data_IF_988971866216
#
_entry.id   IF_988971866216
#
_cell.length_a   1.000
_cell.length_b   1.000
_cell.length_c   1.000
_cell.angle_alpha   90.00
_cell.angle_beta   90.00
_cell.angle_gamma   90.00
#
_symmetry.space_group_name_H-M   'P 1'
#
loop_
_entity.id
_entity.type
_entity.pdbx_description
1 polymer ?
#
# COMPACT_ATOMS: atom_id res chain seq x y z
N UNK A 1 4.97 13.07 24.27
CA UNK A 1 3.75 12.66 23.69
C UNK A 1 3.78 14.15 22.58
N UNK A 2 3.88 12.84 21.88
CA UNK A 2 4.10 13.32 20.93
C UNK A 2 2.76 13.51 19.66
N UNK A 3 2.20 14.83 20.33
CA UNK A 3 1.06 14.91 19.81
C UNK A 3 1.43 15.11 18.29
N UNK A 4 2.63 15.46 17.60
CA UNK A 4 2.91 15.53 16.50
C UNK A 4 3.19 14.24 15.27
N UNK A 5 3.30 12.93 15.99
CA UNK A 5 3.40 11.96 15.85
C UNK A 5 2.07 11.59 15.62
N UNK A 6 0.96 11.93 16.09
CA UNK A 6 -0.52 11.97 15.72
C UNK A 6 -1.70 12.52 14.92
N UNK A 7 -0.72 13.87 14.90
CA UNK A 7 -0.96 14.78 13.99
C UNK A 7 -0.13 14.24 12.43
N UNK A 8 1.17 13.18 12.20
CA UNK A 8 1.34 12.70 11.40
C UNK A 8 0.36 11.59 10.63
N UNK A 9 -0.11 10.72 11.32
CA UNK A 9 -1.25 9.78 11.28
C UNK A 9 -2.34 10.39 10.77
N UNK A 10 -2.57 11.83 11.07
CA UNK A 10 -4.09 12.15 10.50
C UNK A 10 -3.63 12.58 9.67
N UNK A 11 -2.60 13.59 9.24
CA UNK A 11 -2.54 14.16 7.82
C UNK A 11 -2.40 13.00 6.68
N UNK A 12 -1.60 11.78 7.28
CA UNK A 12 -1.68 10.72 5.92
C UNK A 12 -2.83 10.39 5.66
N UNK A 13 -4.22 10.84 6.76
CA UNK A 13 -5.37 10.11 6.01
C UNK A 13 -5.78 10.86 4.94
N UNK A 14 -5.37 12.36 5.48
CA UNK A 14 -5.83 13.28 4.62
C UNK A 14 -5.47 13.39 3.45
N UNK A 15 -3.75 13.03 3.68
CA UNK A 15 -3.03 13.17 2.28
C UNK A 15 -3.52 12.01 0.99
N UNK A 16 -4.78 11.78 1.41
CA UNK A 16 -4.99 10.80 0.19
C UNK A 16 -4.54 9.28 0.35
N UNK A 17 -5.03 8.47 1.23
CA UNK A 17 -4.80 7.22 1.72
C UNK A 17 -6.72 6.82 1.80
N UNK A 18 -6.82 6.24 0.48
CA UNK A 18 -8.00 5.67 0.48
C UNK A 18 -8.43 4.45 0.71
N UNK A 19 -9.29 3.73 1.56
CA UNK A 19 -9.39 2.11 1.94
C UNK A 19 -9.77 1.49 0.42
N UNK A 20 -8.99 0.63 0.27
CA UNK A 20 -8.73 -0.50 -0.68
C UNK A 20 -8.59 -1.55 -0.57
N UNK A 21 -9.48 -2.81 -0.66
CA UNK A 21 -9.22 -4.26 -0.75
C UNK A 21 -9.00 -4.61 -1.69
N UNK A 22 -7.59 -5.09 -2.00
CA UNK A 22 -7.59 -5.53 -3.47
C UNK A 22 -6.28 -6.42 -3.07
N UNK A 23 -6.10 -7.47 -3.93
CA UNK A 23 -5.51 -8.80 -4.43
C UNK A 23 -4.14 -8.19 -4.79
N UNK A 24 -2.69 -8.11 -4.15
CA UNK A 24 -1.86 -7.76 -4.11
C UNK A 24 -0.83 -9.03 -4.13
N UNK A 25 0.37 -9.28 -4.81
CA UNK A 25 1.34 -10.00 -5.03
C UNK A 25 3.01 -9.61 -4.57
N UNK A 26 3.77 -9.78 -3.77
CA UNK A 26 4.71 -9.57 -3.62
C UNK A 26 5.90 -10.32 -3.79
N UNK A 27 6.84 -9.52 -4.37
CA UNK A 27 8.04 -10.64 -4.93
C UNK A 27 9.11 -10.69 -3.89
N UNK A 28 10.05 -11.47 -3.47
CA UNK A 28 11.26 -11.51 -2.46
C UNK A 28 12.14 -12.31 -3.20
N UNK A 29 13.04 -11.89 -3.49
CA UNK A 29 13.94 -13.31 -4.24
C UNK A 29 13.37 -14.38 -5.22
N UNK A 30 12.43 -13.85 -5.89
CA UNK A 30 11.54 -14.44 -6.95
C UNK A 30 10.85 -15.59 -6.28
N UNK A 31 10.14 -15.09 -5.37
CA UNK A 31 8.95 -15.55 -4.48
C UNK A 31 8.06 -15.02 -4.47
N UNK A 32 6.80 -15.43 -5.09
CA UNK A 32 5.83 -14.32 -4.84
C UNK A 32 4.59 -15.09 -3.23
N UNK A 33 4.55 -13.77 -3.16
CA UNK A 33 3.28 -14.32 -2.04
C UNK A 33 1.96 -12.93 -2.32
N UNK A 34 1.26 -13.75 -2.29
CA UNK A 34 -0.21 -13.07 -2.03
C UNK A 34 -0.63 -12.59 -0.90
N UNK A 35 -1.00 -10.95 -0.81
CA UNK A 35 -2.14 -10.89 0.32
C UNK A 35 -2.98 -9.86 -0.49
N UNK A 36 -3.68 -8.69 0.57
CA UNK A 36 -4.32 -8.00 0.34
C UNK A 36 -4.03 -6.54 0.91
N UNK A 37 -4.71 -5.43 0.24
CA UNK A 37 -4.68 -4.34 0.96
C UNK A 37 -5.47 -4.15 1.57
N UNK A 38 -5.60 -3.34 2.70
CA UNK A 38 -6.47 -2.37 3.65
C UNK A 38 -6.69 -0.78 2.84
N UNK A 39 -5.60 -0.34 2.15
CA UNK A 39 -5.62 0.83 1.93
C UNK A 39 -4.09 1.59 1.15
N UNK A 40 -4.56 2.54 -0.03
CA UNK A 40 -3.26 2.67 -0.94
C UNK A 40 -3.28 4.10 -0.66
N UNK A 41 -2.23 4.85 -1.11
CA UNK A 41 -2.07 6.04 -1.38
C UNK A 41 -0.61 6.31 -2.14
N UNK A 42 -0.71 7.41 -3.09
CA UNK A 42 0.50 7.67 -3.82
C UNK A 42 1.82 7.14 -3.43
N UNK A 43 1.84 7.14 -1.92
CA UNK A 43 3.18 6.93 -1.52
C UNK A 43 3.63 5.76 -1.00
N UNK A 44 2.46 4.94 -0.57
CA UNK A 44 2.43 3.50 -0.25
C UNK A 44 1.02 3.13 0.30
N UNK A 45 1.21 1.83 0.63
CA UNK A 45 0.20 0.77 1.22
C UNK A 45 -0.21 0.53 2.45
N UNK A 46 -1.21 -0.40 2.88
CA UNK A 46 -0.84 -1.22 3.94
C UNK A 46 -1.61 -2.57 3.34
N UNK A 47 -0.31 -3.60 3.80
CA UNK A 47 -0.24 -4.75 2.90
C UNK A 47 -0.66 -5.89 4.40
N UNK A 48 -1.73 -6.53 4.14
CA UNK A 48 -2.45 -8.08 5.01
C UNK A 48 -1.94 -9.26 4.55
N UNK A 49 -1.67 -9.82 5.02
CA UNK A 49 -1.20 -11.23 5.02
C UNK A 49 -2.10 -12.05 6.11
N UNK A 50 -2.09 -12.89 5.40
CA UNK A 50 -2.83 -14.29 6.29
C UNK A 50 -1.63 -15.37 7.25
N UNK A 51 -0.20 -15.24 6.09
CA UNK A 51 1.19 -15.92 6.57
C UNK A 51 1.87 -14.99 7.23
N UNK A 52 2.44 -15.82 8.22
CA UNK A 52 3.04 -15.12 9.48
C UNK A 52 4.26 -15.19 8.57
N UNK A 53 4.72 -14.36 8.18
CA UNK A 53 6.38 -14.17 8.10
C UNK A 53 6.97 -13.27 9.07
N UNK A 54 7.69 -13.94 9.64
CA UNK A 54 7.91 -12.70 10.93
C UNK A 54 9.25 -12.53 10.56
N UNK A 55 9.61 -12.37 9.62
CA UNK A 55 11.02 -12.00 9.21
C UNK A 55 10.94 -11.75 7.78
N UNK A 56 9.80 -10.82 7.33
CA UNK A 56 9.90 -9.40 6.08
C UNK A 56 11.27 -8.86 6.26
N UNK A 57 12.32 -8.84 5.80
CA UNK A 57 13.07 -8.06 5.44
C UNK A 57 13.44 -6.68 5.14
N UNK A 58 13.67 -5.81 5.57
CA UNK A 58 13.71 -4.55 5.49
C UNK A 58 14.65 -4.25 4.25
N UNK A 59 14.54 -5.26 2.89
CA UNK A 59 15.16 -5.24 1.50
C UNK A 59 14.21 -5.10 0.95
N UNK A 60 14.34 -3.86 -0.36
CA UNK A 60 12.90 -3.53 -1.49
C UNK A 60 11.98 -4.93 -1.63
N UNK A 61 11.06 -4.83 -1.91
CA UNK A 61 9.85 -6.37 -2.35
C UNK A 61 9.51 -5.54 -3.54
N UNK A 62 9.60 -6.73 -4.59
CA UNK A 62 8.56 -6.27 -5.82
C UNK A 62 7.05 -6.15 -5.51
N UNK A 63 6.68 -5.12 -5.61
CA UNK A 63 4.75 -5.62 -5.87
C UNK A 63 4.08 -5.36 -7.19
N UNK A 64 3.58 -6.06 -6.96
CA UNK A 64 2.44 -6.20 -8.46
C UNK A 64 0.92 -6.00 -8.10
N UNK A 65 -0.16 -4.93 -8.52
CA UNK A 65 -0.93 -4.95 -8.33
C UNK A 65 -2.15 -4.49 -9.48
N UNK A 66 -3.52 -4.71 -9.14
CA UNK A 66 -3.82 -3.88 -10.72
C UNK A 66 -5.43 -3.11 -9.73
N UNK A 67 -5.19 -2.12 -10.20
CA UNK A 67 -6.19 -0.85 -9.48
C UNK A 67 -7.85 -1.56 -10.11
N UNK A 68 -8.80 -1.41 -9.78
CA UNK A 68 -9.95 -1.41 -9.67
C UNK A 68 -9.91 -0.88 -10.69
N UNK A 69 -11.49 -1.56 -11.87
CA UNK A 69 -11.26 -0.39 -12.94
C UNK A 69 -10.40 0.11 -13.96
N UNK A 70 -9.26 -0.55 -13.93
CA UNK A 70 -8.03 0.03 -14.63
C UNK A 70 -7.76 -1.57 -15.61
N UNK A 71 -7.29 -1.49 -16.32
CA UNK A 71 -6.66 -2.69 -17.17
C UNK A 71 -5.61 -2.80 -16.73
N UNK A 72 -4.37 -2.10 -16.41
CA UNK A 72 -3.18 -2.34 -16.68
C UNK A 72 -2.31 -2.89 -15.15
N UNK A 73 -1.39 -4.15 -14.92
CA UNK A 73 -1.20 -3.95 -14.26
C UNK A 73 0.17 -2.97 -13.62
N UNK A 74 -0.01 -2.69 -12.53
CA UNK A 74 1.25 -1.66 -11.66
C UNK A 74 2.39 -2.67 -10.79
N UNK A 75 3.70 -2.28 -11.60
CA UNK A 75 4.81 -2.66 -10.64
C UNK A 75 5.35 -1.52 -9.88
N UNK A 76 5.75 -1.89 -9.11
CA UNK A 76 6.50 -0.88 -8.05
C UNK A 76 7.62 -2.38 -6.88
N UNK A 77 8.20 -1.45 -6.26
CA UNK A 77 9.27 -1.26 -6.03
C UNK A 77 8.42 -0.81 -4.04
N UNK A 78 9.09 -1.26 -2.71
CA UNK A 78 8.24 -0.93 -2.16
C UNK A 78 9.36 -1.58 -1.15
N UNK A 79 9.50 -0.64 0.11
CA UNK A 79 10.19 -1.22 1.02
C UNK A 79 9.19 -0.90 2.69
N UNK A 80 9.38 -1.70 3.71
CA UNK A 80 8.85 -1.97 4.89
C UNK A 80 9.17 -0.58 5.32
N UNK A 81 8.30 -0.17 6.49
CA UNK A 81 8.38 0.93 6.73
C UNK A 81 7.37 0.96 8.27
N UNK A 82 6.85 0.11 9.03
CA UNK A 82 6.29 0.11 9.62
C UNK A 82 5.22 -1.91 9.94
N UNK A 83 5.68 -2.48 10.82
CA UNK A 83 4.63 -3.56 11.03
C UNK A 83 3.63 -3.38 12.00
N UNK A 84 2.78 -4.01 11.77
CA UNK A 84 1.80 -4.09 12.65
C UNK A 84 1.15 -5.93 12.95
N UNK A 85 0.55 -6.02 14.28
CA UNK A 85 0.02 -7.34 14.52
C UNK A 85 -1.15 -6.93 14.78
N UNK A 86 -2.34 -8.03 14.18
CA UNK A 86 -3.24 -8.02 15.19
C UNK A 86 -3.72 -10.17 15.05
N UNK A 87 -4.76 -9.99 15.49
CA UNK A 87 -5.07 -11.58 15.98
C UNK A 87 -4.87 -12.25 15.16
N UNK A 88 -5.37 -12.27 13.69
CA UNK A 88 -5.55 -12.35 12.28
C UNK A 88 -4.62 -12.74 11.31
N UNK A 89 -3.92 -11.20 11.01
CA UNK A 89 -2.86 -10.92 10.39
C UNK A 89 -2.50 -9.93 10.85
N UNK A 90 -1.01 -10.35 9.72
CA UNK A 90 0.09 -9.65 9.66
C UNK A 90 0.40 -8.48 8.83
N UNK A 91 -0.25 -7.14 9.66
CA UNK A 91 -0.33 -6.20 8.57
C UNK A 91 1.60 -5.37 8.44
N UNK A 92 1.49 -4.52 7.72
CA UNK A 92 2.91 -4.03 7.43
C UNK A 92 2.16 -2.38 6.39
N UNK A 93 3.23 -1.76 6.69
CA UNK A 93 2.86 -0.66 5.93
C UNK A 93 4.01 -0.72 4.94
N UNK A 94 3.97 -0.34 3.67
CA UNK A 94 5.05 -0.42 2.77
C UNK A 94 4.98 0.96 2.10
N UNK A 95 6.13 1.65 1.61
CA UNK A 95 6.27 2.67 1.18
C UNK A 95 6.98 2.48 -0.22
N UNK A 96 6.22 2.78 -1.09
CA UNK A 96 6.80 2.99 -2.92
C UNK A 96 8.50 3.59 -2.50
N UNK A 97 9.33 2.60 -3.30
CA UNK A 97 10.76 3.41 -3.40
C UNK A 97 10.74 3.76 -4.87
N UNK A 98 10.05 2.92 -6.06
CA UNK A 98 10.62 2.77 -7.26
C UNK A 98 8.90 2.43 -8.11
N UNK A 99 9.05 3.25 -9.28
CA UNK A 99 7.67 3.10 -10.03
C UNK A 99 7.73 3.77 -11.31
N UNK A 100 7.83 3.08 -12.50
CA UNK A 100 7.40 3.58 -13.25
C UNK A 100 6.55 5.20 -13.78
N UNK A 101 6.84 6.20 -14.27
CA UNK A 101 6.01 7.19 -14.15
C UNK A 101 4.47 6.97 -14.60
N UNK A 102 4.71 6.14 -15.79
CA UNK A 102 2.98 5.67 -16.12
C UNK A 102 2.15 5.42 -15.08
N UNK A 103 2.69 4.55 -14.11
CA UNK A 103 2.20 3.79 -12.81
C UNK A 103 2.05 4.69 -11.88
N UNK A 104 3.05 5.44 -11.80
CA UNK A 104 2.83 6.60 -10.59
C UNK A 104 1.82 7.26 -11.43
N UNK A 105 1.24 7.81 -12.23
CA UNK A 105 0.30 8.60 -12.53
C UNK A 105 -1.07 8.07 -12.25
N UNK A 106 -1.14 6.78 -12.95
CA UNK A 106 -2.13 5.70 -13.02
C UNK A 106 -2.71 6.21 -11.43
N UNK A 107 -1.72 5.86 -10.23
CA UNK A 107 -2.16 5.73 -9.26
C UNK A 107 -2.55 6.99 -8.63
N UNK A 108 -1.91 7.77 -9.13
CA UNK A 108 -2.13 9.32 -8.35
C UNK A 108 -3.76 9.71 -9.07
N UNK A 109 -3.81 9.05 -10.32
CA UNK A 109 -5.21 9.75 -11.10
C UNK A 109 -6.35 8.65 -10.27
N UNK A 110 -6.10 7.54 -9.77
CA UNK A 110 -7.17 6.84 -8.73
C UNK A 110 -7.55 6.84 -8.12
N UNK A 111 -6.19 7.54 -7.22
CA UNK A 111 -6.62 7.80 -5.60
C UNK A 111 -6.84 9.42 -5.59
N UNK A 112 -6.69 10.12 -5.98
CA UNK A 112 -7.76 11.18 -6.39
C UNK A 112 -8.77 11.35 -6.84
N UNK A 113 -9.13 10.26 -7.74
CA UNK A 113 -10.72 9.66 -8.20
C UNK A 113 -11.04 9.38 -7.14
N UNK A 114 -11.12 8.44 -6.25
CA UNK A 114 -11.52 7.84 -5.32
C UNK A 114 -11.59 8.52 -3.39
N UNK A 115 -10.55 9.86 -3.92
CA UNK A 115 -11.33 11.20 -2.64
C UNK A 115 -12.12 12.07 -3.20
N UNK A 116 -12.35 12.19 -4.55
CA UNK A 116 -14.03 12.59 -5.27
C UNK A 116 -15.27 12.06 -4.54
N UNK A 117 -14.65 10.95 -5.31
CA UNK A 117 -16.43 10.04 -4.66
C UNK A 117 -16.92 10.02 -3.43
N UNK A 118 -15.45 9.85 -2.44
CA UNK A 118 -15.93 9.92 -1.02
C UNK A 118 -16.24 11.10 -0.64
N UNK A 119 -15.81 12.56 -1.11
CA UNK A 119 -16.35 13.64 -0.33
C UNK A 119 -17.60 13.69 -1.12
N UNK A 120 -18.25 13.59 -2.10
CA UNK A 120 -19.52 13.74 -2.88
C UNK A 120 -20.55 13.27 -1.84
N UNK A 121 -20.09 12.40 -1.35
CA UNK A 121 -21.00 11.51 -0.41
C UNK A 121 -21.41 11.91 1.15
#
# INVERSE_FOLDING_TARGET
MNLSWRKDTLNRRFDGRVPLEMHISTYLNDQPKRGFTSNISESGLYLNTLMQDPHLPKTPLGLEFKLPGMGDTIWAMGELCRDGHDDFFYSVGLRFTRMASAHRRMLADFCRWQRRLRSAS
#
